data_IF_133944430737
#
_entry.id   IF_133944430737
#
_cell.length_a   1.000
_cell.length_b   1.000
_cell.length_c   1.000
_cell.angle_alpha   90.00
_cell.angle_beta   90.00
_cell.angle_gamma   90.00
#
_symmetry.space_group_name_H-M   'P 1'
#
loop_
_entity.id
_entity.type
_entity.pdbx_description
1 polymer ?
#
# COMPACT_ATOMS: atom_id res chain seq x y z
N UNK A 1 -12.06 -1.66 -18.15
CA UNK A 1 -11.54 -1.63 -16.76
C UNK A 1 -12.45 -0.89 -15.98
N UNK A 2 -13.12 -1.29 -15.18
CA UNK A 2 -14.25 -0.67 -14.23
C UNK A 2 -13.82 0.60 -13.34
N UNK A 3 -14.09 1.55 -13.79
CA UNK A 3 -13.69 2.91 -13.30
C UNK A 3 -14.18 2.77 -11.56
N UNK A 4 -13.50 2.24 -10.97
CA UNK A 4 -13.41 2.06 -9.50
C UNK A 4 -13.52 3.66 -8.76
N UNK A 5 -14.86 4.31 -8.87
CA UNK A 5 -15.31 5.11 -7.90
C UNK A 5 -14.12 5.21 -6.40
N UNK A 6 -13.08 5.87 -6.74
CA UNK A 6 -12.20 6.14 -5.56
C UNK A 6 -13.35 7.25 -4.52
N UNK A 7 -13.36 7.18 -3.24
CA UNK A 7 -14.42 8.28 -2.62
C UNK A 7 -13.38 8.37 -1.54
N UNK A 8 -13.60 9.84 -1.20
CA UNK A 8 -12.62 10.75 -0.57
C UNK A 8 -13.26 9.99 1.20
N UNK A 9 -11.67 9.79 2.14
CA UNK A 9 -11.93 9.08 3.02
C UNK A 9 -11.89 10.02 4.29
N UNK A 10 -13.17 10.14 4.94
CA UNK A 10 -13.10 10.59 6.02
C UNK A 10 -12.27 10.50 7.07
N UNK A 11 -11.27 11.06 7.75
CA UNK A 11 -10.36 10.74 8.85
C UNK A 11 -11.86 10.58 10.24
N UNK A 12 -13.09 11.34 10.26
CA UNK A 12 -13.99 11.54 11.50
C UNK A 12 -14.72 10.17 11.31
N UNK A 13 -14.99 9.57 10.30
CA UNK A 13 -15.37 8.69 9.89
C UNK A 13 -15.38 7.00 10.23
N UNK A 14 -16.37 6.31 10.52
CA UNK A 14 -16.26 4.75 11.02
C UNK A 14 -16.09 3.50 9.54
N UNK A 15 -14.73 3.14 9.29
CA UNK A 15 -14.86 1.90 7.89
C UNK A 15 -15.18 0.63 8.52
N UNK A 16 -15.21 -0.20 7.95
CA UNK A 16 -14.66 -1.82 7.98
C UNK A 16 -13.36 -1.87 8.29
N UNK A 17 -12.44 -2.78 8.76
CA UNK A 17 -11.65 -3.15 8.89
C UNK A 17 -11.16 -3.98 7.44
N UNK A 18 -9.85 -3.48 6.70
CA UNK A 18 -9.29 -4.10 5.72
C UNK A 18 -8.60 -5.59 6.20
N UNK A 19 -8.25 -5.73 6.93
CA UNK A 19 -7.34 -6.76 7.73
C UNK A 19 -8.34 -7.98 8.08
N UNK A 20 -9.69 -7.36 8.73
CA UNK A 20 -10.30 -8.50 9.05
C UNK A 20 -11.61 -8.23 9.03
N UNK A 21 -13.14 -8.97 8.01
CA UNK A 21 -14.07 -8.68 7.95
C UNK A 21 -14.74 -7.85 8.80
N UNK A 22 -15.13 -8.21 10.33
CA UNK A 22 -15.47 -7.79 11.78
C UNK A 22 -14.77 -6.97 12.43
N UNK A 23 -13.84 -6.42 12.43
CA UNK A 23 -13.63 -5.10 12.27
C UNK A 23 -13.50 -3.96 12.02
N UNK A 24 -13.69 -3.11 12.94
CA UNK A 24 -14.31 -1.72 12.12
C UNK A 24 -12.97 -0.75 12.35
N UNK A 25 -12.44 0.28 11.69
CA UNK A 25 -11.24 1.54 11.86
C UNK A 25 -12.44 2.90 12.47
N UNK A 26 -11.70 3.01 13.77
CA UNK A 26 -12.24 4.35 14.59
C UNK A 26 -11.21 5.52 14.32
N UNK A 27 -11.32 6.45 13.91
CA UNK A 27 -11.05 7.64 14.72
C UNK A 27 -10.09 7.74 15.73
N UNK A 28 -8.86 8.09 15.47
CA UNK A 28 -7.82 8.25 16.52
C UNK A 28 -7.89 10.14 17.13
N UNK A 29 -8.74 10.31 18.03
CA UNK A 29 -8.22 11.91 17.75
C UNK A 29 -7.12 12.20 18.09
N UNK A 30 -7.10 13.51 17.57
CA UNK A 30 -5.73 14.44 17.32
C UNK A 30 -4.91 14.29 15.86
N UNK A 31 -5.23 12.95 15.43
CA UNK A 31 -4.33 12.63 14.12
C UNK A 31 -5.42 12.42 13.06
N UNK A 32 -5.31 12.53 11.34
CA UNK A 32 -5.56 11.74 10.42
C UNK A 32 -5.49 10.36 10.41
N UNK A 33 -5.41 9.59 11.35
CA UNK A 33 -5.44 8.22 11.85
C UNK A 33 -6.25 7.41 11.82
N UNK A 34 -6.79 6.41 11.52
CA UNK A 34 -7.53 5.50 12.13
C UNK A 34 -7.21 3.51 12.71
N UNK A 35 -8.02 3.74 13.63
CA UNK A 35 -7.55 2.53 14.50
C UNK A 35 -8.92 1.36 14.85
N UNK A 36 -8.38 0.01 14.06
CA UNK A 36 -8.73 -1.00 14.47
C UNK A 36 -8.73 -1.60 15.83
N UNK A 37 -9.71 -1.86 16.61
CA UNK A 37 -10.25 -2.37 17.90
C UNK A 37 -9.73 -4.23 17.96
N UNK A 38 -9.93 -4.63 17.01
CA UNK A 38 -10.10 -6.49 16.91
C UNK A 38 -8.40 -6.28 16.37
N UNK A 39 -7.50 -5.86 15.69
CA UNK A 39 -6.57 -6.40 14.96
C UNK A 39 -5.46 -5.38 15.54
N UNK A 40 -5.90 -4.65 16.55
CA UNK A 40 -4.52 -2.93 16.52
C UNK A 40 -4.08 -2.98 15.72
N UNK A 41 -4.44 -2.14 14.51
CA UNK A 41 -3.51 -1.88 13.49
C UNK A 41 -3.69 -0.43 13.45
N UNK A 42 -2.91 0.44 13.23
CA UNK A 42 -3.30 1.71 12.78
C UNK A 42 -3.06 2.00 11.22
N UNK A 43 -3.67 2.62 10.76
CA UNK A 43 -3.75 3.18 9.09
C UNK A 43 -3.92 4.71 9.29
N UNK A 44 -2.77 5.12 8.70
CA UNK A 44 -2.86 6.33 8.11
C UNK A 44 -3.37 7.12 7.11
N UNK A 45 -4.33 7.87 6.93
CA UNK A 45 -4.69 8.62 5.91
C UNK A 45 -3.57 9.48 5.39
N UNK A 46 -3.51 9.37 3.72
CA UNK A 46 -2.43 9.59 2.88
C UNK A 46 -3.12 11.35 2.46
N UNK A 47 -2.12 11.80 2.42
CA UNK A 47 -2.58 13.35 2.14
C UNK A 47 -3.01 13.70 0.67
N UNK A 48 -3.24 12.70 -0.31
CA UNK A 48 -4.22 12.74 -1.14
C UNK A 48 -5.41 12.23 -0.66
N UNK A 49 -6.07 12.03 0.51
CA UNK A 49 -7.34 11.88 1.34
C UNK A 49 -7.99 10.73 0.75
N UNK A 50 -7.30 9.90 -0.15
CA UNK A 50 -7.98 8.73 -0.92
C UNK A 50 -7.86 7.08 -0.46
N UNK A 51 -6.39 7.20 -0.09
CA UNK A 51 -5.85 6.21 0.46
C UNK A 51 -5.17 5.82 2.09
N UNK A 52 -5.76 4.49 2.41
CA UNK A 52 -5.08 4.13 3.62
C UNK A 52 -3.97 3.80 3.64
N UNK A 53 -2.55 3.84 4.56
CA UNK A 53 -1.60 3.26 4.45
C UNK A 53 -1.54 2.51 6.18
N UNK A 54 -1.09 1.49 6.06
CA UNK A 54 -0.73 0.70 7.42
C UNK A 54 0.42 1.44 8.52
N UNK A 55 0.07 1.92 9.48
CA UNK A 55 1.39 1.87 10.00
C UNK A 55 2.04 0.69 11.07
N UNK A 56 3.02 -0.03 9.50
CA UNK A 56 4.01 -0.81 9.85
C UNK A 56 5.20 -0.78 10.35
N UNK A 57 6.01 -0.76 11.58
CA UNK A 57 7.26 -0.98 11.01
C UNK A 57 8.25 -1.70 10.35
N UNK A 58 7.40 -2.60 10.15
CA UNK A 58 8.05 -3.79 8.98
C UNK A 58 7.54 -3.10 7.40
N UNK A 59 8.44 -3.09 6.67
CA UNK A 59 8.49 -3.17 5.41
C UNK A 59 7.87 -4.69 4.92
N UNK A 60 7.33 -4.38 3.63
CA UNK A 60 6.64 -3.70 2.47
C UNK A 60 5.29 -2.84 3.63
N UNK A 61 5.01 -1.37 3.39
CA UNK A 61 4.00 -0.56 3.96
C UNK A 61 2.60 -1.23 2.40
N UNK A 62 1.91 -1.88 3.05
CA UNK A 62 -0.01 -1.95 2.64
C UNK A 62 -0.60 -0.58 2.48
N UNK A 63 -1.33 -0.39 1.48
CA UNK A 63 -1.86 1.09 0.94
C UNK A 63 -3.28 0.10 0.57
N UNK A 64 -4.84 0.93 1.17
CA UNK A 64 -5.90 0.60 -0.19
C UNK A 64 -6.79 2.01 -0.27
N UNK A 65 -7.74 1.78 -1.07
CA UNK A 65 -8.25 2.97 -1.50
C UNK A 65 -9.60 2.66 -0.81
N UNK A 66 -10.43 3.16 -0.43
CA UNK A 66 -11.86 3.37 -0.70
C UNK A 66 -12.90 3.75 -1.29
N UNK A 67 -13.55 2.36 -1.88
CA UNK A 67 -14.49 2.31 -2.81
C UNK A 67 -15.95 2.83 -2.63
N UNK A 68 -16.32 3.15 -1.49
CA UNK A 68 -17.88 3.54 -1.05
C UNK A 68 -18.41 2.35 -0.20
N UNK A 69 -17.40 1.26 -0.59
CA UNK A 69 -18.43 -0.27 0.12
C UNK A 69 -17.15 -1.28 0.72
N UNK A 70 -15.89 -1.37 0.35
CA UNK A 70 -15.46 -2.47 0.46
C UNK A 70 -13.58 -1.91 -0.03
N UNK A 71 -12.91 -1.89 0.99
CA UNK A 71 -11.24 -1.41 0.77
C UNK A 71 -10.78 -2.10 -0.49
N UNK A 72 -9.59 -1.51 -1.73
CA UNK A 72 -9.47 -2.50 -2.67
C UNK A 72 -7.87 -1.83 -2.17
N UNK A 73 -6.90 -2.79 -2.45
CA UNK A 73 -5.05 -3.58 -2.25
C UNK A 73 -5.38 -2.14 -3.39
N UNK A 74 -4.56 -1.02 -3.05
CA UNK A 74 -3.39 -0.35 -3.73
C UNK A 74 -2.36 -1.33 -4.28
N UNK A 75 -2.21 -1.37 -5.92
CA UNK A 75 -0.33 -2.15 -5.28
C UNK A 75 0.20 -1.11 -5.96
N UNK A 76 1.30 -1.50 -4.44
CA UNK A 76 2.55 -0.66 -4.04
C UNK A 76 3.18 -0.79 -5.36
N UNK A 77 3.38 0.98 -5.71
CA UNK A 77 4.28 0.95 -7.11
C UNK A 77 5.71 0.41 -6.81
N UNK A 78 6.16 -0.02 -6.24
CA UNK A 78 7.28 -0.08 -6.20
C UNK A 78 7.22 -1.66 -6.72
N UNK A 79 6.85 -2.45 -6.66
CA UNK A 79 7.14 -3.88 -6.97
C UNK A 79 7.38 -3.53 -8.66
N UNK A 80 7.11 -2.29 -9.60
CA UNK A 80 7.66 -2.42 -10.98
C UNK A 80 8.76 -1.84 -10.66
N UNK A 81 9.62 -1.27 -10.20
CA UNK A 81 10.75 -0.36 -9.63
C UNK A 81 11.88 -1.83 -9.55
N UNK A 82 11.08 -2.65 -8.50
CA UNK A 82 12.31 -4.04 -8.41
C UNK A 82 12.21 -4.85 -9.35
N UNK A 83 11.19 -4.96 -9.68
CA UNK A 83 11.48 -5.71 -11.04
C UNK A 83 12.38 -5.40 -12.38
N UNK A 84 12.15 -3.49 -12.63
CA UNK A 84 12.97 -2.93 -12.94
C UNK A 84 14.84 -3.14 -13.16
N UNK A 85 15.02 -2.96 -11.71
CA UNK A 85 16.62 -3.25 -10.97
C UNK A 85 16.82 -4.47 -11.33
N UNK A 86 16.35 -5.27 -11.05
CA UNK A 86 16.64 -6.59 -11.20
C UNK A 86 16.72 -7.03 -12.87
N UNK A 87 15.95 -6.84 -13.52
CA UNK A 87 16.45 -6.96 -14.90
C UNK A 87 17.49 -6.13 -15.27
N UNK A 88 17.81 -4.82 -14.68
CA UNK A 88 19.05 -4.28 -15.42
C UNK A 88 20.07 -5.02 -14.58
N UNK A 89 20.29 -5.50 -13.56
CA UNK A 89 21.40 -5.82 -12.65
C UNK A 89 21.54 -7.34 -13.59
N UNK A 90 20.51 -8.03 -14.42
CA UNK A 90 20.59 -9.73 -14.68
C UNK A 90 21.49 -8.93 -16.30
N UNK A 91 21.11 -7.67 -16.71
CA UNK A 91 21.68 -7.69 -18.36
C UNK A 91 23.24 -7.13 -17.85
N UNK A 92 23.28 -6.15 -17.21
CA UNK A 92 25.11 -5.80 -16.88
C UNK A 92 25.64 -7.11 -16.25
N UNK A 93 25.10 -8.00 -15.38
CA UNK A 93 25.58 -8.84 -15.04
C UNK A 93 25.85 -10.32 -16.07
N UNK A 94 25.19 -9.76 -16.95
CA UNK A 94 25.55 -11.07 -18.67
C UNK A 94 26.47 -10.03 -19.78
N UNK A 95 26.84 -8.97 -20.10
CA UNK A 95 27.24 -8.24 -20.54
C UNK A 95 28.92 -7.94 -19.51
N UNK A 96 28.98 -8.06 -18.31
CA UNK A 96 30.15 -8.38 -17.82
C UNK A 96 30.81 -9.62 -18.16
N UNK A 97 30.29 -11.05 -18.00
CA UNK A 97 30.79 -12.33 -18.29
C UNK A 97 30.61 -12.43 -19.46
N UNK A 98 30.09 -11.67 -20.56
CA UNK A 98 30.37 -12.14 -22.38
C UNK A 98 31.78 -11.10 -22.38
N UNK A 99 32.37 -10.18 -21.56
CA UNK A 99 33.18 -9.67 -22.02
C UNK A 99 34.25 -10.44 -21.09
N UNK A 100 34.45 -11.03 -20.31
CA UNK A 100 35.50 -11.68 -19.77
C UNK A 100 35.47 -13.23 -20.47
N UNK A 101 34.61 -13.41 -21.03
CA UNK A 101 34.85 -14.92 -21.83
C UNK A 101 35.39 -15.00 -23.31
N UNK A 102 35.32 -13.60 -23.62
CA UNK A 102 35.82 -13.04 -25.32
C UNK A 102 37.38 -12.35 -24.99
N UNK A 103 37.64 -11.67 -23.81
CA UNK A 103 39.12 -11.26 -23.48
C UNK A 103 40.02 -12.51 -22.92
#
# INVERSE_FOLDING_TARGET
MPSAKVNKIDASGTYPCPCRRQGHLSPIMLMDALGCEQCHHIFIVKPDGYTIEQCSAHYPHRTWYWTGRHWHPSRSRNRKLYWSLLLLSLCVGLIIVIWLVVL
#
